data_IF_255344522169
#
_entry.id   IF_255344522169
#
_cell.length_a   1.000
_cell.length_b   1.000
_cell.length_c   1.000
_cell.angle_alpha   90.00
_cell.angle_beta   90.00
_cell.angle_gamma   90.00
#
_symmetry.space_group_name_H-M   'P 1'
#
loop_
_entity.id
_entity.type
_entity.pdbx_description
1 polymer ?
#
# COMPACT_ATOMS: atom_id res chain seq x y z
N UNK A 1 -14.23 19.91 -13.89
CA UNK A 1 -15.13 18.79 -13.38
C UNK A 1 -14.63 17.33 -14.08
N UNK A 2 -13.95 16.37 -13.20
CA UNK A 2 -12.99 15.49 -13.42
C UNK A 2 -14.14 14.54 -13.73
N UNK A 3 -13.87 13.67 -15.11
CA UNK A 3 -15.23 12.75 -15.06
C UNK A 3 -14.53 11.68 -16.01
N UNK A 4 -14.74 10.34 -15.64
CA UNK A 4 -13.69 9.52 -15.84
C UNK A 4 -15.09 8.47 -16.26
N UNK A 5 -15.25 6.97 -17.13
CA UNK A 5 -15.83 5.80 -17.60
C UNK A 5 -15.59 5.51 -15.85
N UNK A 6 -14.31 4.79 -15.22
CA UNK A 6 -14.58 4.35 -14.32
C UNK A 6 -13.21 4.45 -13.60
N UNK A 7 -13.25 5.07 -12.07
CA UNK A 7 -13.13 5.02 -10.84
C UNK A 7 -12.47 3.92 -10.38
N UNK A 8 -10.79 4.02 -9.57
CA UNK A 8 -10.25 2.31 -9.41
C UNK A 8 -9.57 3.70 -7.77
N UNK A 9 -10.25 3.11 -6.93
CA UNK A 9 -9.90 3.60 -5.73
C UNK A 9 -8.82 2.61 -4.91
N UNK A 10 -7.36 2.95 -4.78
CA UNK A 10 -6.08 2.42 -4.13
C UNK A 10 -5.40 2.07 -6.03
N UNK A 11 -4.04 2.14 -5.38
CA UNK A 11 -3.16 1.97 -6.74
C UNK A 11 -2.04 0.73 -6.01
N UNK A 12 -2.31 -0.11 -5.35
CA UNK A 12 -2.14 -1.57 -5.21
C UNK A 12 -2.23 -2.45 -6.02
N UNK A 13 -1.93 -3.68 -5.63
CA UNK A 13 -2.11 -4.70 -7.19
C UNK A 13 -3.27 -4.97 -7.58
N UNK A 14 -4.32 -4.93 -6.39
CA UNK A 14 -5.57 -5.01 -6.89
C UNK A 14 -6.09 -3.65 -7.49
N UNK A 15 -5.55 -2.51 -7.58
CA UNK A 15 -5.63 -1.12 -8.44
C UNK A 15 -5.02 -1.70 -10.04
N UNK A 16 -3.73 -2.29 -10.04
CA UNK A 16 -3.21 -2.43 -11.24
C UNK A 16 -3.64 -3.21 -11.76
N UNK A 17 -4.17 -4.35 -11.05
CA UNK A 17 -5.33 -5.74 -11.62
C UNK A 17 -5.84 -5.24 -12.84
N UNK A 18 -6.86 -4.66 -11.59
CA UNK A 18 -8.08 -3.63 -12.07
C UNK A 18 -8.08 -2.85 -13.35
N UNK A 19 -6.94 -1.96 -13.46
CA UNK A 19 -6.67 -1.21 -14.50
C UNK A 19 -6.28 -1.85 -15.86
N UNK A 20 -5.13 -2.64 -15.54
CA UNK A 20 -4.28 -3.32 -16.56
C UNK A 20 -5.70 -4.84 -17.52
N UNK A 21 -6.44 -4.59 -16.93
CA UNK A 21 -7.68 -5.53 -17.55
C UNK A 21 -8.80 -4.73 -18.11
N UNK A 22 -8.86 -3.20 -17.55
CA UNK A 22 -10.35 -2.68 -18.28
C UNK A 22 -8.77 -2.14 -19.83
N UNK A 23 -7.63 -1.93 -19.37
CA UNK A 23 -6.97 -1.50 -20.76
C UNK A 23 -6.98 -2.95 -21.71
N UNK A 24 -7.14 -4.05 -21.55
CA UNK A 24 -7.30 -5.05 -22.36
C UNK A 24 -8.56 -5.35 -23.10
N UNK A 25 -9.52 -4.60 -22.05
CA UNK A 25 -10.78 -4.40 -22.47
C UNK A 25 -11.01 -3.19 -24.12
N UNK A 26 -10.00 -2.35 -24.17
CA UNK A 26 -10.40 -1.33 -24.71
C UNK A 26 -10.52 -0.25 -24.06
N UNK A 27 -10.94 -0.19 -22.60
CA UNK A 27 -11.23 0.81 -21.62
C UNK A 27 -9.87 1.78 -21.12
N UNK A 28 -10.22 2.90 -21.97
CA UNK A 28 -8.71 3.63 -21.31
C UNK A 28 -9.01 5.03 -21.05
N UNK A 29 -10.84 5.31 -20.67
CA UNK A 29 -11.00 6.90 -19.82
C UNK A 29 -11.57 5.43 -18.23
N UNK A 30 -9.93 5.78 -17.66
CA UNK A 30 -10.13 5.53 -15.76
C UNK A 30 -9.22 6.33 -15.44
N UNK A 31 -9.42 6.30 -14.13
CA UNK A 31 -8.55 7.33 -13.18
C UNK A 31 -8.10 6.27 -12.20
N UNK A 32 -7.21 5.86 -11.42
CA UNK A 32 -7.19 5.21 -9.88
C UNK A 32 -6.53 6.56 -9.14
N UNK A 33 -7.22 6.67 -7.89
CA UNK A 33 -7.62 7.69 -6.77
C UNK A 33 -6.08 7.01 -5.54
N UNK A 34 -5.11 7.39 -5.69
CA UNK A 34 -4.06 7.39 -4.72
C UNK A 34 -4.05 8.04 -3.59
N UNK A 35 -4.18 7.23 -2.34
CA UNK A 35 -4.21 8.19 -0.91
C UNK A 35 -2.32 9.20 -0.45
N UNK A 36 -1.69 8.07 -0.80
CA UNK A 36 -0.38 8.30 -1.00
C UNK A 36 0.61 9.27 -1.80
N UNK A 37 1.70 9.48 -1.82
CA UNK A 37 2.58 10.16 -2.99
C UNK A 37 3.11 9.42 -3.67
N UNK A 38 3.24 7.73 -3.48
CA UNK A 38 3.70 6.63 -4.23
C UNK A 38 2.71 6.12 -4.99
N UNK A 39 3.05 5.22 -6.39
CA UNK A 39 2.20 4.23 -6.55
C UNK A 39 2.47 2.81 -6.25
N UNK A 40 1.44 2.03 -5.81
CA UNK A 40 1.72 0.61 -5.82
C UNK A 40 1.73 -0.11 -4.50
N UNK A 41 1.16 0.82 -3.47
CA UNK A 41 0.10 0.25 -2.01
C UNK A 41 1.08 -0.77 -1.38
N UNK A 42 0.88 -1.60 -0.82
CA UNK A 42 1.30 -2.19 0.80
C UNK A 42 2.88 -2.29 0.41
N UNK A 43 3.76 -2.71 -1.10
CA UNK A 43 4.76 -3.11 -1.31
C UNK A 43 5.86 -1.64 -1.10
N UNK A 44 5.45 -1.03 -1.74
CA UNK A 44 5.79 0.53 -1.52
C UNK A 44 5.51 0.92 -0.16
N UNK A 45 4.73 0.55 0.88
CA UNK A 45 4.06 1.54 2.29
C UNK A 45 5.05 0.42 3.13
N UNK A 46 4.94 -0.60 3.32
CA UNK A 46 5.61 -1.44 4.34
C UNK A 46 7.83 -1.73 4.08
N UNK A 47 7.92 -0.68 4.71
CA UNK A 47 9.62 -0.56 4.10
C UNK A 47 10.23 -1.12 5.63
N UNK A 48 9.81 -1.49 6.80
CA UNK A 48 10.46 -1.89 7.59
C UNK A 48 11.10 -3.24 7.88
N UNK A 49 12.31 -3.00 8.68
CA UNK A 49 13.45 -4.53 8.58
C UNK A 49 12.59 -5.76 7.98
N UNK A 50 13.15 -6.83 7.19
CA UNK A 50 12.68 -7.74 7.27
C UNK A 50 11.23 -7.87 6.33
N UNK A 51 10.42 -7.08 5.96
CA UNK A 51 9.07 -6.74 4.98
C UNK A 51 9.32 -7.88 3.85
N UNK A 52 8.34 -9.17 3.98
CA UNK A 52 8.83 -10.03 3.04
C UNK A 52 7.52 -10.82 2.46
N UNK A 53 6.86 -11.35 1.65
CA UNK A 53 5.52 -11.83 1.75
C UNK A 53 5.88 -13.48 1.56
N UNK A 54 4.75 -13.37 2.79
CA UNK A 54 4.85 -15.25 3.25
C UNK A 54 3.66 -16.14 2.18
N UNK A 55 3.89 -15.73 0.82
CA UNK A 55 3.44 -16.57 0.40
C UNK A 55 4.43 -16.61 -0.94
N UNK A 56 4.55 -17.84 -1.72
CA UNK A 56 5.66 -17.92 -2.56
C UNK A 56 5.48 -16.90 -4.22
N UNK A 57 6.04 -16.47 -4.26
CA UNK A 57 6.10 -15.32 -4.69
C UNK A 57 5.81 -15.49 -6.48
N UNK A 58 5.91 -16.68 -7.11
CA UNK A 58 5.38 -16.96 -8.41
C UNK A 58 3.59 -16.47 -7.88
N UNK A 59 2.96 -17.12 -7.05
CA UNK A 59 1.74 -17.00 -6.91
C UNK A 59 1.33 -15.88 -5.86
N UNK A 60 2.24 -14.97 -5.71
CA UNK A 60 1.90 -13.40 -5.35
C UNK A 60 2.64 -12.54 -6.15
N UNK A 61 1.68 -12.85 -7.71
CA UNK A 61 2.29 -12.12 -8.62
C UNK A 61 1.58 -11.92 -9.30
N UNK A 62 1.09 -11.19 -10.68
CA UNK A 62 -0.33 -10.99 -11.82
C UNK A 62 0.12 -11.67 -12.90
N UNK A 63 -0.64 -12.87 -12.77
CA UNK A 63 0.02 -14.11 -13.55
C UNK A 63 -0.43 -13.94 -15.73
N UNK A 64 -0.04 -12.59 -15.61
CA UNK A 64 -0.45 -11.82 -17.05
C UNK A 64 1.28 -10.65 -17.17
N UNK A 65 1.65 -11.12 -15.88
CA UNK A 65 3.04 -9.94 -15.75
C UNK A 65 4.09 -11.01 -14.92
N UNK A 66 4.71 -11.93 -15.76
CA UNK A 66 5.90 -12.41 -14.99
C UNK A 66 6.90 -12.08 -15.21
N UNK A 67 7.47 -12.85 -13.60
CA UNK A 67 8.69 -11.81 -13.08
C UNK A 67 9.30 -12.56 -12.96
N UNK A 68 11.35 -12.58 -13.06
CA UNK A 68 11.77 -13.61 -12.70
C UNK A 68 12.61 -13.12 -11.47
N UNK A 69 11.81 -13.90 -9.98
CA UNK A 69 11.80 -14.06 -8.46
C UNK A 69 12.81 -14.60 -8.07
N UNK A 70 13.79 -14.07 -7.55
CA UNK A 70 15.64 -14.37 -6.96
C UNK A 70 15.21 -15.20 -6.03
N UNK A 71 13.88 -15.29 -5.15
CA UNK A 71 13.66 -16.12 -4.38
C UNK A 71 12.37 -16.38 -4.27
N UNK A 72 11.51 -18.02 -3.55
CA UNK A 72 10.82 -17.98 -3.12
C UNK A 72 9.48 -16.84 -2.36
N UNK A 73 10.37 -16.62 -1.45
CA UNK A 73 9.51 -15.30 -0.72
C UNK A 73 10.21 -13.58 -0.44
N UNK A 74 10.05 -13.24 -1.55
CA UNK A 74 10.44 -12.06 -2.16
C UNK A 74 10.29 -10.90 -0.66
N UNK A 75 11.19 -10.49 -0.70
CA UNK A 75 11.65 -9.43 0.28
C UNK A 75 10.74 -7.86 -0.38
N UNK A 76 10.55 -7.11 0.44
CA UNK A 76 10.04 -5.86 -0.09
C UNK A 76 10.63 -5.48 -0.93
N UNK A 77 11.80 -4.71 -1.46
CA UNK A 77 12.62 -4.22 -2.24
C UNK A 77 12.53 -5.05 -3.77
N UNK A 78 12.37 -6.53 -3.69
CA UNK A 78 12.26 -6.89 -4.84
C UNK A 78 10.49 -6.82 -5.16
N UNK A 79 9.30 -6.76 -4.19
CA UNK A 79 8.47 -6.56 -4.13
C UNK A 79 8.12 -5.59 -5.39
N UNK A 80 8.57 -4.26 -4.48
CA UNK A 80 8.70 -3.09 -5.16
C UNK A 80 9.34 -2.42 -6.54
N UNK A 81 10.16 -3.39 -6.75
CA UNK A 81 10.83 -3.53 -8.05
C UNK A 81 9.93 -4.45 -9.09
N UNK A 82 9.13 -5.30 -8.48
CA UNK A 82 8.33 -5.79 -9.51
C UNK A 82 7.03 -4.55 -9.58
N UNK A 83 6.29 -4.20 -8.48
CA UNK A 83 5.88 -3.17 -8.66
C UNK A 83 5.97 -2.25 -9.78
N UNK A 84 6.72 -1.56 -9.92
CA UNK A 84 7.38 -0.61 -10.53
C UNK A 84 7.22 -1.33 -12.14
N UNK A 85 8.08 -2.37 -12.47
CA UNK A 85 8.21 -3.11 -13.05
C UNK A 85 6.56 -3.17 -13.76
N UNK A 86 5.87 -3.54 -13.43
CA UNK A 86 4.23 -4.04 -13.26
C UNK A 86 3.74 -2.44 -14.43
N UNK A 87 3.90 -1.12 -13.45
CA UNK A 87 3.33 0.41 -13.29
C UNK A 87 4.21 0.57 -15.15
N UNK A 88 5.49 0.53 -15.13
CA UNK A 88 6.22 0.75 -16.36
C UNK A 88 5.45 0.24 -17.73
N UNK A 89 5.83 -1.34 -17.76
CA UNK A 89 5.48 -2.24 -18.55
C UNK A 89 3.73 -1.83 -19.34
N UNK A 90 3.01 -1.63 -18.17
CA UNK A 90 1.52 -1.11 -19.12
C UNK A 90 1.34 -0.15 -18.92
N UNK A 91 1.83 1.25 -18.83
CA UNK A 91 1.54 2.14 -19.06
C UNK A 91 0.84 3.19 -17.64
N UNK A 92 0.56 2.74 -16.53
CA UNK A 92 -0.36 3.13 -15.54
C UNK A 92 0.37 4.36 -15.31
N UNK A 93 1.57 4.79 -15.00
CA UNK A 93 2.00 5.68 -14.33
C UNK A 93 1.28 7.36 -14.69
N UNK A 94 0.29 7.42 -15.57
CA UNK A 94 -0.25 8.50 -15.98
C UNK A 94 -1.70 8.60 -16.12
N UNK A 95 -1.86 7.18 -15.05
CA UNK A 95 -3.30 6.84 -15.05
C UNK A 95 -3.88 7.15 -13.01
N UNK A 96 -2.72 7.57 -12.70
CA UNK A 96 -2.81 7.44 -11.55
C UNK A 96 -3.16 8.84 -10.98
N UNK A 97 -4.03 9.57 -9.81
CA UNK A 97 -4.00 10.45 -9.35
C UNK A 97 -3.33 10.37 -7.64
N UNK A 98 -2.58 10.64 -7.61
CA UNK A 98 -2.16 10.60 -6.58
C UNK A 98 -2.39 11.53 -4.76
N UNK A 99 -1.85 11.53 -3.90
CA UNK A 99 -2.03 12.49 -2.96
C UNK A 99 -4.20 12.92 -2.61
N UNK A 100 -4.56 11.82 -3.33
CA UNK A 100 -6.28 11.64 -3.76
C UNK A 100 -6.92 10.87 -2.69
N UNK A 101 -7.03 11.26 -1.09
CA UNK A 101 -7.02 10.33 -0.49
C UNK A 101 -8.70 10.34 -0.56
N UNK A 102 -9.80 9.37 -0.67
CA UNK A 102 -10.78 9.32 -0.91
C UNK A 102 -11.54 9.39 0.72
N UNK A 103 -12.12 10.73 0.87
CA UNK A 103 -12.99 10.51 1.96
C UNK A 103 -15.01 10.50 2.07
N UNK A 104 -14.97 10.50 0.69
CA UNK A 104 -16.45 10.19 0.80
C UNK A 104 -16.39 9.43 -0.48
N UNK A 105 -18.04 8.63 -0.60
CA UNK A 105 -18.48 8.07 -2.20
C UNK A 105 -19.63 8.14 -2.23
N UNK A 106 -20.32 8.77 -2.95
CA UNK A 106 -21.95 8.64 -2.78
C UNK A 106 -22.63 8.17 -4.25
N UNK A 107 -23.52 7.72 -4.42
CA UNK A 107 -24.08 7.38 -5.91
C UNK A 107 -25.21 8.64 -6.07
N UNK A 108 -25.09 9.43 -7.04
CA UNK A 108 -26.13 10.49 -7.52
C UNK A 108 -27.21 9.36 -8.47
N UNK A 109 -28.07 9.52 -7.92
CA UNK A 109 -29.43 8.90 -8.57
C UNK A 109 -30.15 9.24 -9.55
N UNK A 110 -29.99 10.89 -9.89
CA UNK A 110 -30.05 11.86 -11.21
C UNK A 110 -29.29 11.65 -11.73
N UNK A 111 -28.29 11.80 -11.69
CA UNK A 111 -27.36 11.57 -12.95
C UNK A 111 -26.84 10.74 -13.50
N UNK A 112 -27.18 9.14 -12.63
CA UNK A 112 -26.79 8.12 -12.52
C UNK A 112 -25.00 7.51 -12.48
N UNK A 113 -24.50 8.77 -11.72
CA UNK A 113 -23.04 8.47 -11.29
C UNK A 113 -22.50 8.55 -9.86
N UNK A 114 -21.57 8.23 -10.27
CA UNK A 114 -20.60 7.87 -8.81
C UNK A 114 -19.79 9.51 -8.37
N UNK A 115 -20.08 10.04 -7.47
CA UNK A 115 -19.35 11.25 -6.88
C UNK A 115 -18.26 11.04 -5.94
N UNK A 116 -17.09 10.88 -5.67
CA UNK A 116 -15.83 10.53 -5.27
C UNK A 116 -15.23 11.66 -4.66
N UNK A 117 -15.52 11.93 -3.49
CA UNK A 117 -14.72 13.34 -2.75
C UNK A 117 -13.38 12.94 -2.30
N UNK A 118 -12.13 13.53 -2.36
CA UNK A 118 -10.85 13.43 -2.41
C UNK A 118 -10.64 14.89 -1.58
N UNK A 119 -9.39 14.52 -0.88
CA UNK A 119 -8.58 15.82 -0.84
C UNK A 119 -7.92 16.90 -1.89
N UNK A 120 -7.96 16.23 -3.37
CA UNK A 120 -7.30 16.97 -4.64
C UNK A 120 -8.73 17.44 -4.74
N UNK A 121 -9.95 17.30 -4.37
CA UNK A 121 -11.49 17.62 -4.75
C UNK A 121 -12.20 16.36 -5.36
N UNK A 122 -13.29 16.64 -6.26
CA UNK A 122 -14.37 15.90 -6.48
C UNK A 122 -14.08 15.24 -7.75
N UNK A 123 -14.43 13.97 -7.99
CA UNK A 123 -14.25 13.19 -9.01
C UNK A 123 -15.82 12.81 -9.27
N UNK A 124 -15.70 12.32 -10.76
CA UNK A 124 -17.00 11.88 -10.96
C UNK A 124 -17.16 10.38 -12.16
N UNK A 125 -18.03 9.41 -11.95
CA UNK A 125 -17.58 8.09 -12.97
C UNK A 125 -19.04 7.72 -12.76
N UNK A 126 -19.12 6.63 -14.23
CA UNK A 126 -19.88 5.81 -14.32
C UNK A 126 -20.04 4.36 -13.46
N UNK A 127 -18.64 4.23 -13.10
CA UNK A 127 -18.56 2.91 -12.63
C UNK A 127 -16.89 3.28 -11.45
N UNK A 128 -16.90 2.40 -10.34
CA UNK A 128 -16.39 2.79 -9.50
C UNK A 128 -15.67 1.05 -9.03
N UNK A 129 -14.29 1.12 -8.95
CA UNK A 129 -14.03 -0.48 -8.25
C UNK A 129 -12.91 0.39 -7.12
N UNK A 130 -13.34 -0.68 -6.37
CA UNK A 130 -13.06 -0.31 -4.27
C UNK A 130 -11.66 -1.59 -4.75
N UNK A 131 -10.91 -0.98 -4.66
CA UNK A 131 -9.47 -1.61 -4.56
C UNK A 131 -8.35 -1.24 -3.24
N UNK A 132 -9.19 -0.80 -2.40
CA UNK A 132 -8.37 0.00 -0.95
C UNK A 132 -7.23 -1.38 -0.45
N UNK A 133 -7.83 -2.20 -0.35
CA UNK A 133 -6.67 -3.54 0.23
C UNK A 133 -7.46 -3.52 1.72
N UNK A 134 -7.20 -5.30 2.49
CA UNK A 134 -7.98 -5.07 3.78
C UNK A 134 -6.50 -4.67 5.01
N UNK A 135 -5.41 -4.21 4.61
CA UNK A 135 -4.55 -3.89 5.48
C UNK A 135 -4.04 -2.10 5.81
N UNK A 136 -4.89 -1.52 5.08
CA UNK A 136 -4.71 -0.09 4.30
C UNK A 136 -4.58 1.01 5.40
N UNK A 137 -4.60 0.96 6.75
CA UNK A 137 -4.58 1.47 7.91
C UNK A 137 -4.29 0.49 8.51
N UNK A 138 -3.44 1.06 10.12
CA UNK A 138 -3.05 0.60 10.82
C UNK A 138 -4.00 1.04 12.27
N UNK A 139 -4.11 0.14 12.76
CA UNK A 139 -4.67 0.42 13.98
C UNK A 139 -3.72 0.38 15.65
N UNK A 140 -3.31 1.32 16.13
CA UNK A 140 -2.23 1.30 16.99
C UNK A 140 -3.20 1.51 18.23
N UNK A 141 -2.85 0.64 18.66
CA UNK A 141 -3.75 0.22 20.56
C UNK A 141 -3.04 2.20 21.14
N UNK A 142 -4.05 1.89 22.22
CA UNK A 142 -3.79 2.96 23.41
C UNK A 142 -3.61 2.28 24.30
N UNK A 143 -2.31 2.57 25.10
CA UNK A 143 -2.32 1.84 26.50
C UNK A 143 -2.14 3.18 27.62
N UNK A 144 -2.88 2.90 28.75
CA UNK A 144 -2.70 3.76 29.68
C UNK A 144 -1.18 4.45 30.20
N UNK A 145 -0.84 5.61 30.25
CA UNK A 145 0.21 5.83 30.41
C UNK A 145 1.68 5.94 29.08
N UNK A 146 0.88 5.71 28.01
CA UNK A 146 1.65 5.63 26.92
C UNK A 146 2.42 7.33 26.89
N UNK A 147 1.55 7.89 27.07
CA UNK A 147 1.83 9.40 26.82
C UNK A 147 3.39 10.30 27.85
N UNK A 148 3.16 9.03 28.74
CA UNK A 148 4.52 9.52 29.69
C UNK A 148 5.93 8.72 29.05
N UNK A 149 5.99 8.04 28.46
CA UNK A 149 6.77 7.26 27.54
C UNK A 149 7.70 8.42 26.95
N UNK A 150 9.24 8.47 27.24
CA UNK A 150 9.87 9.50 26.46
C UNK A 150 10.76 8.85 25.51
N UNK A 151 10.50 8.02 25.28
CA UNK A 151 11.42 7.07 23.69
C UNK A 151 10.54 7.09 22.19
N UNK A 152 10.99 7.01 21.63
CA UNK A 152 10.40 6.90 20.23
C UNK A 152 9.67 6.17 20.02
N UNK A 153 8.33 6.00 19.40
CA UNK A 153 7.50 5.67 19.20
C UNK A 153 7.28 5.36 17.58
N UNK A 154 6.76 4.28 17.02
CA UNK A 154 6.03 4.39 15.47
C UNK A 154 5.79 2.64 15.40
N UNK A 155 4.48 2.90 14.45
CA UNK A 155 4.10 1.84 13.84
C UNK A 155 4.35 1.41 12.50
N UNK A 156 5.61 -0.39 12.44
CA UNK A 156 5.52 -0.49 11.19
C UNK A 156 5.37 -0.10 10.02
N UNK A 157 4.14 -0.05 9.87
CA UNK A 157 3.36 0.31 8.27
C UNK A 157 3.84 1.90 8.38
N UNK A 158 4.37 2.71 9.37
CA UNK A 158 5.01 4.32 8.96
C UNK A 158 6.35 3.90 9.42
N UNK A 159 7.07 3.36 9.05
CA UNK A 159 8.63 2.86 9.36
C UNK A 159 9.40 3.95 9.55
N UNK A 160 9.64 4.52 10.75
CA UNK A 160 10.97 5.86 10.72
C UNK A 160 12.22 5.54 10.52
N UNK A 161 12.32 5.66 8.89
CA UNK A 161 14.14 5.61 8.57
C UNK A 161 14.81 6.31 9.17
N UNK A 162 14.82 7.52 9.34
CA UNK A 162 15.21 8.60 10.31
C UNK A 162 15.83 8.37 11.27
N UNK A 163 15.54 7.10 12.24
CA UNK A 163 15.70 6.96 13.64
C UNK A 163 16.61 5.68 13.75
N UNK A 164 17.80 6.06 14.33
CA UNK A 164 19.02 4.61 14.91
C UNK A 164 18.40 3.67 15.96
N UNK A 165 17.86 2.50 15.72
CA UNK A 165 17.32 1.88 16.75
C UNK A 165 18.57 0.94 17.55
N UNK A 166 19.65 0.78 16.65
CA UNK A 166 21.31 0.17 16.95
C UNK A 166 21.64 0.88 18.57
N UNK A 167 21.90 -0.67 18.72
CA UNK A 167 22.30 -0.16 20.47
C UNK A 167 21.32 0.10 21.53
N UNK A 168 20.07 0.26 20.78
CA UNK A 168 19.19 1.27 21.90
C UNK A 168 17.99 -0.53 22.55
N UNK A 169 17.41 0.03 23.57
CA UNK A 169 16.73 -1.00 24.19
C UNK A 169 15.28 -0.84 23.52
N UNK A 170 14.65 -2.04 22.66
CA UNK A 170 13.69 -1.46 21.86
C UNK A 170 12.52 -2.56 22.39
N UNK A 171 11.13 -2.33 22.40
CA UNK A 171 10.14 -3.22 22.53
C UNK A 171 9.12 -2.97 21.50
N UNK A 172 8.71 -4.06 21.34
CA UNK A 172 7.71 -4.49 19.99
C UNK A 172 6.71 -4.23 20.25
N UNK A 173 5.60 -4.24 20.24
CA UNK A 173 4.07 -4.58 20.86
C UNK A 173 3.40 -5.14 19.84
N UNK A 174 3.19 -6.79 20.11
CA UNK A 174 2.23 -7.41 18.92
C UNK A 174 2.77 -8.47 18.38
N UNK A 175 2.63 -9.44 18.26
CA UNK A 175 2.98 -10.69 17.88
C UNK A 175 2.07 -11.22 16.00
N UNK A 176 1.80 -10.51 15.37
CA UNK A 176 1.34 -10.15 13.95
C UNK A 176 2.81 -10.99 12.94
N UNK A 177 2.53 -10.59 11.78
CA UNK A 177 3.48 -11.23 10.91
C UNK A 177 4.39 -9.69 10.46
N UNK A 178 4.01 -8.92 10.90
CA UNK A 178 4.96 -7.82 11.13
C UNK A 178 6.21 -7.81 11.83
N UNK A 179 5.54 -8.56 13.55
CA UNK A 179 6.45 -8.75 14.49
C UNK A 179 7.06 -9.18 14.09
N UNK A 180 6.29 -10.73 13.59
CA UNK A 180 7.15 -11.98 13.30
C UNK A 180 8.55 -11.68 12.10
N UNK A 181 8.55 -10.62 11.16
CA UNK A 181 9.33 -10.29 10.65
C UNK A 181 10.35 -9.62 10.71
N UNK A 182 9.62 -8.49 11.54
CA UNK A 182 10.68 -7.02 12.22
C UNK A 182 11.69 -7.84 13.42
N UNK A 183 11.52 -8.19 14.36
CA UNK A 183 11.99 -9.04 15.53
C UNK A 183 12.91 -9.72 15.14
N UNK A 184 13.73 -10.52 14.21
CA UNK A 184 14.89 -11.03 13.96
C UNK A 184 15.65 -10.46 13.17
N UNK A 185 14.97 -9.49 12.15
CA UNK A 185 16.18 -8.41 11.37
C UNK A 185 16.62 -7.40 12.31
N UNK A 186 16.45 -6.87 13.19
CA UNK A 186 16.93 -5.71 13.87
C UNK A 186 17.09 -6.39 15.48
N UNK A 187 17.26 -7.79 15.78
CA UNK A 187 17.52 -8.11 17.19
C UNK A 187 18.75 -8.47 17.27
N UNK A 188 19.85 -8.58 16.07
CA UNK A 188 21.16 -8.85 16.24
C UNK A 188 22.12 -7.26 15.88
N UNK A 189 20.85 -6.19 15.83
CA UNK A 189 21.52 -4.62 16.15
C UNK A 189 21.01 -3.81 17.44
N UNK A 190 20.18 -4.43 18.57
CA UNK A 190 20.14 -4.14 19.26
C UNK A 190 20.38 -3.83 20.47
N UNK A 191 20.76 -3.72 21.85
CA UNK A 191 21.54 -3.65 23.11
C UNK A 191 20.42 -4.48 23.98
N UNK A 192 18.95 -4.81 23.86
CA UNK A 192 18.00 -5.52 24.01
C UNK A 192 16.41 -5.32 23.79
N UNK A 193 16.14 -6.59 22.87
CA UNK A 193 14.36 -6.52 22.43
C UNK A 193 13.75 -7.01 24.07
N UNK A 194 12.75 -6.41 23.48
CA UNK A 194 11.29 -6.91 24.61
C UNK A 194 10.43 -7.22 23.10
N UNK A 195 9.48 -8.10 23.46
CA UNK A 195 8.33 -8.63 22.37
C UNK A 195 7.11 -8.89 23.19
#
# INVERSE_FOLDING_TARGET
MQTFQVLIIGSGFGGQCAAINLLKAGISDFRLLERRDFFGGTWCQNTYPGAAVDVPSPLYSLSFAPYRWTQMFAEQAELHHYTQYVVEHFGLRDKVELQANVERVEWDDVQKHWVVHTAKGTFYAQFLINATGPLSQPVVPHFEGQERFGGKTFHTNNWDHSYDYRHKRVAIVGSGASAAQVIPAIAPDVEHLHV
#
